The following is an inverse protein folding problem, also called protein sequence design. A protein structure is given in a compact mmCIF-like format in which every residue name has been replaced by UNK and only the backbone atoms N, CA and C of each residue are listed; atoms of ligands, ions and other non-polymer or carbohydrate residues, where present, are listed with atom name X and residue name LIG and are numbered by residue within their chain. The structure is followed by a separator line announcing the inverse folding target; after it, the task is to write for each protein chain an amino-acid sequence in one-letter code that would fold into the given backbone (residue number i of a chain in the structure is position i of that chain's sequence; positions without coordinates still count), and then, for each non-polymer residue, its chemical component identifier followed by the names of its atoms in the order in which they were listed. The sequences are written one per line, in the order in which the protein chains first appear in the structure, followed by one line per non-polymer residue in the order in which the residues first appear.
data_IF_013113752418
#
_entry.id   IF_013113752418
#
_cell.length_a   1.000
_cell.length_b   1.000
_cell.length_c   1.000
_cell.angle_alpha   90.00
_cell.angle_beta   90.00
_cell.angle_gamma   90.00
#
_symmetry.space_group_name_H-M   'P 1'
#
loop_
_entity.id
_entity.type
_entity.pdbx_description
1 polymer ?
#
# COMPACT_ATOMS: atom_id res chain seq x y z
N UNK A 1 -1.02 14.49 4.05
CA UNK A 1 -2.16 15.25 3.68
C UNK A 1 -1.99 15.45 2.25
N UNK A 2 -0.84 16.11 2.01
CA UNK A 2 -0.76 17.05 0.81
C UNK A 2 -0.55 15.75 -0.33
N UNK A 3 0.28 14.42 0.11
CA UNK A 3 0.78 13.45 -0.95
C UNK A 3 -0.71 12.49 -1.11
N UNK A 4 -1.78 12.28 0.19
CA UNK A 4 -3.15 11.85 0.10
C UNK A 4 -3.48 12.03 -1.26
N UNK A 5 -3.85 13.87 -1.04
CA UNK A 5 -4.46 14.52 -2.11
C UNK A 5 -3.66 14.75 -3.41
N UNK A 6 -3.01 14.53 -3.93
CA UNK A 6 -1.83 14.21 -5.01
C UNK A 6 -2.67 12.39 -5.70
N UNK A 7 -2.08 11.48 -4.64
CA UNK A 7 -2.68 9.96 -4.90
C UNK A 7 -3.97 10.20 -5.21
N UNK A 8 -5.02 10.52 -4.40
CA UNK A 8 -6.64 11.16 -5.17
C UNK A 8 -6.52 11.65 -6.47
N UNK A 9 -6.18 12.32 -6.66
CA UNK A 9 -6.62 13.52 -7.62
C UNK A 9 -5.15 12.13 -8.98
N UNK A 10 -4.32 11.36 -8.95
CA UNK A 10 -3.92 10.44 -9.71
C UNK A 10 -4.78 9.31 -10.08
N UNK A 11 -5.46 8.97 -9.02
CA UNK A 11 -6.54 7.94 -8.83
C UNK A 11 -7.59 8.39 -9.88
N UNK A 12 -8.26 9.72 -9.80
CA UNK A 12 -9.26 10.00 -10.47
C UNK A 12 -8.67 10.22 -12.17
N UNK A 13 -7.83 11.04 -12.29
CA UNK A 13 -7.48 11.05 -13.93
C UNK A 13 -7.16 9.80 -14.38
N UNK A 14 -6.44 8.59 -13.43
CA UNK A 14 -6.66 7.26 -14.00
C UNK A 14 -7.65 6.67 -14.18
N UNK A 15 -8.90 6.63 -13.48
CA UNK A 15 -10.23 6.54 -13.86
C UNK A 15 -10.88 7.00 -14.70
N UNK A 16 -10.65 8.38 -14.94
CA UNK A 16 -11.17 9.10 -16.35
C UNK A 16 -10.67 8.70 -17.60
N UNK A 17 -8.97 8.54 -17.41
CA UNK A 17 -8.50 7.80 -18.59
C UNK A 17 -9.33 6.55 -19.30
N UNK A 18 -9.33 5.72 -17.84
CA UNK A 18 -9.73 4.43 -18.09
C UNK A 18 -11.10 4.52 -18.87
N UNK A 19 -12.17 5.59 -18.95
CA UNK A 19 -13.51 5.66 -18.77
C UNK A 19 -13.01 5.85 -20.43
N UNK A 20 -12.66 6.67 -20.94
CA UNK A 20 -12.47 6.83 -22.44
C UNK A 20 -11.66 5.76 -23.23
N UNK A 21 -11.04 4.74 -22.32
CA UNK A 21 -10.40 3.41 -23.23
C UNK A 21 -10.99 2.30 -23.27
N UNK A 22 -12.15 2.35 -22.07
CA UNK A 22 -12.93 1.41 -22.19
C UNK A 22 -13.80 1.42 -23.40
N UNK A 23 -14.57 2.84 -24.24
CA UNK A 23 -15.04 3.59 -25.62
C UNK A 23 -14.26 2.82 -26.36
N UNK A 24 -13.06 3.22 -26.61
CA UNK A 24 -12.72 4.07 -27.88
C UNK A 24 -11.29 2.90 -28.32
N UNK A 25 -10.94 1.85 -27.31
CA UNK A 25 -9.79 0.85 -27.39
C UNK A 25 -10.29 0.20 -26.13
N UNK A 26 -11.07 -1.06 -25.88
CA UNK A 26 -11.59 -2.16 -24.78
C UNK A 26 -10.42 -2.33 -24.30
N UNK A 27 -9.92 -3.20 -25.78
CA UNK A 27 -9.32 -4.20 -25.25
C UNK A 27 -7.54 -4.07 -25.02
N UNK A 28 -7.17 -2.67 -24.97
CA UNK A 28 -5.97 -1.65 -24.50
C UNK A 28 -5.50 -2.75 -22.81
N UNK A 29 -6.56 -2.93 -22.12
CA UNK A 29 -6.90 -3.43 -20.61
C UNK A 29 -5.84 -4.90 -21.09
N UNK A 30 -6.31 -5.42 -22.10
CA UNK A 30 -5.56 -6.89 -22.13
C UNK A 30 -4.26 -7.04 -22.96
N UNK A 31 -4.11 -6.15 -23.73
CA UNK A 31 -2.62 -5.67 -24.71
C UNK A 31 -1.46 -5.64 -23.35
N UNK A 32 -2.22 -4.19 -22.55
CA UNK A 32 -1.19 -4.11 -21.23
C UNK A 32 -1.09 -4.58 -19.92
N UNK A 33 -2.05 -4.76 -19.48
CA UNK A 33 -2.76 -5.26 -18.13
C UNK A 33 -2.65 -4.12 -17.27
N UNK A 34 -1.59 -3.66 -17.13
CA UNK A 34 -1.76 -2.16 -16.13
C UNK A 34 -1.83 -1.06 -17.52
N UNK A 35 -2.86 -0.24 -17.52
CA UNK A 35 -2.75 1.02 -17.97
C UNK A 35 -2.04 2.20 -18.13
N UNK A 36 -2.16 2.04 -16.47
CA UNK A 36 -1.12 3.33 -15.69
C UNK A 36 0.25 2.91 -15.83
N UNK A 37 0.40 1.98 -16.45
CA UNK A 37 2.23 1.75 -16.67
C UNK A 37 3.08 2.46 -17.29
N UNK A 38 4.35 2.85 -16.98
CA UNK A 38 5.09 3.83 -17.74
C UNK A 38 5.11 3.66 -19.27
N UNK A 39 5.61 2.53 -19.60
CA UNK A 39 5.22 1.71 -21.52
C UNK A 39 3.60 2.10 -21.59
N UNK A 40 2.66 1.98 -21.13
CA UNK A 40 1.55 2.69 -21.76
C UNK A 40 1.64 3.75 -21.62
N UNK A 41 1.63 4.31 -20.48
CA UNK A 41 1.59 5.57 -20.21
C UNK A 41 2.08 6.76 -21.78
N UNK A 42 3.59 6.33 -22.02
CA UNK A 42 4.41 6.56 -23.09
C UNK A 42 3.56 6.74 -24.01
N UNK A 43 3.16 5.36 -24.70
CA UNK A 43 2.60 4.72 -26.13
C UNK A 43 0.76 5.57 -26.03
N UNK A 44 0.66 5.98 -25.09
CA UNK A 44 -0.99 6.92 -25.16
C UNK A 44 -0.95 8.20 -25.17
N UNK A 45 0.78 8.56 -24.79
CA UNK A 45 0.78 10.10 -25.21
C UNK A 45 0.86 10.47 -26.76
N UNK A 46 1.36 9.37 -27.27
CA UNK A 46 1.62 9.49 -29.07
C UNK A 46 0.12 8.99 -29.54
N UNK A 47 -0.08 7.70 -29.32
CA UNK A 47 -1.20 6.60 -29.63
C UNK A 47 -2.08 6.29 -28.85
N UNK A 48 -2.97 7.00 -28.70
CA UNK A 48 -4.09 6.43 -27.64
C UNK A 48 -4.84 5.10 -28.19
N UNK A 49 -5.20 5.69 -29.10
CA UNK A 49 -6.30 5.02 -30.06
C UNK A 49 -5.88 3.57 -31.03
N UNK A 50 -6.72 2.94 -31.24
CA UNK A 50 -6.17 1.47 -32.40
C UNK A 50 -5.78 2.06 -33.69
N UNK A 51 -6.32 3.32 -34.44
CA UNK A 51 -6.10 3.54 -35.59
C UNK A 51 -4.63 4.60 -35.91
N UNK A 52 -4.29 5.20 -34.79
CA UNK A 52 -2.68 5.86 -34.10
C UNK A 52 -2.25 4.67 -34.01
N UNK A 53 -2.10 3.58 -33.23
CA UNK A 53 -0.94 2.64 -33.30
C UNK A 53 -1.08 1.64 -34.52
N UNK A 54 -1.95 1.65 -35.85
CA UNK A 54 -2.08 1.07 -37.08
C UNK A 54 -1.06 2.30 -37.63
N UNK A 55 -1.27 3.35 -37.77
CA UNK A 55 -0.29 4.52 -38.04
C UNK A 55 1.20 4.22 -38.07
N UNK A 56 1.47 4.05 -36.58
CA UNK A 56 3.02 4.27 -35.61
C UNK A 56 3.51 2.71 -36.22
N UNK A 57 2.84 1.49 -36.95
CA UNK A 57 3.49 -0.21 -37.22
C UNK A 57 4.06 -0.47 -35.73
N UNK A 58 4.25 -1.84 -36.06
CA UNK A 58 5.53 -2.36 -34.86
C UNK A 58 7.00 -1.55 -34.56
N UNK A 59 7.27 -1.13 -35.89
CA UNK A 59 8.62 -0.37 -35.18
C UNK A 59 8.32 1.63 -35.05
N UNK A 60 7.34 1.84 -34.97
CA UNK A 60 7.06 2.84 -34.17
C UNK A 60 6.86 2.57 -32.69
N UNK A 61 6.12 1.62 -32.94
CA UNK A 61 5.48 1.49 -30.94
C UNK A 61 7.20 0.73 -30.53
N UNK A 62 8.59 0.05 -30.81
CA UNK A 62 9.45 -0.23 -30.44
C UNK A 62 10.30 1.13 -30.19
N UNK A 63 10.00 2.03 -31.51
CA UNK A 63 11.08 2.77 -31.10
C UNK A 63 10.80 4.04 -29.99
N UNK A 64 9.46 3.98 -29.78
CA UNK A 64 9.00 5.23 -28.02
C UNK A 64 9.07 4.13 -27.03
N UNK A 65 9.38 2.95 -27.00
CA UNK A 65 9.78 1.99 -25.90
C UNK A 65 11.64 2.57 -25.98
N UNK A 66 12.06 2.41 -26.91
CA UNK A 66 13.84 2.84 -27.04
C UNK A 66 13.98 4.14 -26.51
N UNK A 67 13.04 5.31 -27.00
CA UNK A 67 13.08 6.55 -26.49
C UNK A 67 13.09 6.73 -25.07
N UNK A 68 12.10 5.90 -24.59
CA UNK A 68 11.26 6.08 -23.21
C UNK A 68 12.67 5.54 -22.17
N UNK A 69 13.49 4.62 -22.51
CA UNK A 69 14.76 3.87 -22.04
C UNK A 69 14.33 3.41 -20.99
N UNK A 70 12.99 2.41 -21.30
CA UNK A 70 12.05 1.81 -20.76
C UNK A 70 12.78 0.30 -20.48
N UNK A 71 12.46 -0.41 -19.43
CA UNK A 71 12.94 -1.90 -18.98
C UNK A 71 12.01 -2.96 -19.38
N UNK A 72 12.64 -3.98 -19.84
CA UNK A 72 11.55 -5.15 -19.57
C UNK A 72 10.98 -5.98 -20.93
N UNK A 73 9.78 -6.46 -20.87
CA UNK A 73 8.87 -6.87 -22.20
C UNK A 73 8.53 -6.28 -22.84
N UNK A 74 7.88 -5.16 -22.93
CA UNK A 74 7.48 -3.95 -23.76
C UNK A 74 7.99 -4.98 -25.23
N UNK A 75 9.39 -4.73 -25.19
CA UNK A 75 9.77 -4.40 -26.70
C UNK A 75 8.74 -5.47 -27.41
N UNK A 76 9.15 -6.79 -26.81
CA UNK A 76 8.36 -7.72 -27.76
C UNK A 76 6.95 -7.88 -27.52
N UNK A 77 6.19 -7.53 -27.02
CA UNK A 77 4.49 -7.28 -27.38
C UNK A 77 4.22 -5.73 -28.42
N UNK A 78 5.31 -5.59 -29.11
CA UNK A 78 4.77 -4.98 -29.85
C UNK A 78 3.94 -5.08 -31.14
N UNK A 79 4.21 -6.30 -31.57
CA UNK A 79 3.35 -7.17 -32.16
C UNK A 79 2.00 -7.47 -31.45
N UNK A 80 1.52 -7.97 -30.36
CA UNK A 80 0.52 -8.63 -29.66
C UNK A 80 -0.29 -6.65 -29.67
N UNK A 81 0.20 -5.70 -29.14
CA UNK A 81 -0.53 -4.63 -29.23
C UNK A 81 -1.03 -4.50 -30.36
N UNK A 82 -0.67 -4.38 -31.83
CA UNK A 82 -1.06 -4.04 -32.93
C UNK A 82 -1.62 -5.23 -33.57
N UNK A 83 -2.26 -6.44 -32.55
CA UNK A 83 -2.89 -7.47 -32.76
C UNK A 83 -4.21 -6.84 -32.66
N UNK A 84 -3.74 -6.56 -31.31
CA UNK A 84 -5.56 -5.73 -30.49
C UNK A 84 -5.88 -5.35 -31.25
N UNK A 85 -5.21 -3.64 -31.62
CA UNK A 85 -5.72 -2.73 -32.49
C UNK A 85 -6.00 -2.43 -33.36
N UNK A 86 -5.92 -3.58 -34.42
CA UNK A 86 -6.70 -4.27 -35.59
C UNK A 86 -7.74 -4.94 -35.45
N UNK A 87 -7.97 -6.01 -34.38
CA UNK A 87 -8.94 -6.63 -34.10
C UNK A 87 -10.37 -5.68 -33.02
N UNK A 88 -9.80 -4.66 -32.64
CA UNK A 88 -10.47 -3.38 -31.82
C UNK A 88 -11.74 -3.25 -31.91
N UNK A 89 -12.87 -3.19 -31.38
CA UNK A 89 -14.45 -3.28 -31.45
C UNK A 89 -14.99 -1.94 -31.19
N UNK A 90 -13.61 -1.01 -30.78
CA UNK A 90 -14.03 0.45 -30.15
C UNK A 90 -14.71 1.50 -31.14
N UNK A 91 -15.30 2.26 -30.56
CA UNK A 91 -16.22 3.52 -31.72
C UNK A 91 -15.56 4.50 -31.87
N UNK A 92 -15.69 4.69 -32.70
CA UNK A 92 -14.63 5.61 -33.75
C UNK A 92 -15.13 7.37 -33.98
N UNK A 93 -16.34 7.32 -33.43
CA UNK A 93 -17.13 8.75 -33.19
C UNK A 93 -16.55 9.09 -32.30
N UNK A 94 -16.20 10.83 -32.49
CA UNK A 94 -16.33 11.30 -31.32
C UNK A 94 -14.54 10.61 -30.78
N UNK A 95 -13.62 10.17 -31.87
CA UNK A 95 -12.23 9.88 -31.58
C UNK A 95 -11.10 11.18 -31.20
N UNK A 96 -11.40 12.06 -32.38
CA UNK A 96 -10.58 13.08 -32.08
C UNK A 96 -10.71 13.94 -30.68
N UNK A 97 -11.88 14.44 -29.94
CA UNK A 97 -12.03 14.70 -28.84
C UNK A 97 -11.86 13.73 -27.64
N UNK A 98 -11.81 12.97 -28.08
CA UNK A 98 -11.61 11.70 -26.61
C UNK A 98 -10.10 11.56 -26.72
N UNK A 99 -9.35 11.54 -27.78
CA UNK A 99 -7.60 11.64 -28.34
C UNK A 99 -7.40 12.92 -27.54
N UNK A 100 -7.68 13.85 -27.53
CA UNK A 100 -7.13 14.89 -26.43
C UNK A 100 -7.30 14.91 -25.06
N UNK A 101 -8.72 14.33 -24.89
CA UNK A 101 -8.66 14.04 -23.21
C UNK A 101 -7.89 12.72 -22.86
N UNK A 102 -7.72 12.07 -23.53
CA UNK A 102 -7.04 10.80 -22.81
C UNK A 102 -5.34 11.26 -22.83
N UNK A 103 -4.79 12.03 -23.68
CA UNK A 103 -3.67 12.53 -24.11
C UNK A 103 -3.26 13.72 -22.69
N UNK A 104 -4.66 14.49 -22.34
CA UNK A 104 -4.32 15.61 -21.13
C UNK A 104 -4.33 14.75 -19.65
N UNK A 105 -5.14 13.58 -19.67
CA UNK A 105 -5.12 12.52 -18.56
C UNK A 105 -3.48 11.97 -18.27
N UNK A 106 -3.26 11.72 -19.52
CA UNK A 106 -1.63 10.78 -19.75
C UNK A 106 -1.09 12.06 -18.83
N UNK A 107 -0.84 13.26 -19.50
CA UNK A 107 0.11 14.20 -18.67
C UNK A 107 0.12 14.38 -17.65
N UNK A 108 -1.22 14.80 -17.10
CA UNK A 108 -1.84 14.89 -15.91
C UNK A 108 -1.51 13.97 -14.50
N UNK A 109 -1.23 12.52 -15.07
CA UNK A 109 -0.84 11.49 -14.22
C UNK A 109 0.58 11.30 -14.11
N UNK A 110 1.79 11.61 -15.63
CA UNK A 110 3.05 11.67 -15.25
C UNK A 110 3.43 13.03 -14.53
N UNK A 111 2.85 14.32 -14.62
CA UNK A 111 3.08 15.36 -13.61
C UNK A 111 2.66 15.03 -11.89
N UNK A 112 1.88 14.20 -11.63
CA UNK A 112 1.71 13.80 -10.75
C UNK A 112 2.47 12.81 -9.94
N UNK A 113 2.55 12.28 -10.64
CA UNK A 113 3.50 10.85 -10.49
C UNK A 113 5.13 11.75 -10.01
N UNK A 114 5.98 12.46 -10.46
CA UNK A 114 6.79 13.46 -10.49
C UNK A 114 6.57 14.44 -9.35
N UNK A 115 5.54 15.07 -8.93
CA UNK A 115 5.55 15.76 -7.86
C UNK A 115 5.20 14.74 -6.78
N UNK A 116 4.54 13.64 -7.10
CA UNK A 116 4.41 12.44 -5.42
C UNK A 116 6.29 11.61 -4.90
N UNK A 117 6.87 11.65 -6.71
CA UNK A 117 8.06 11.26 -5.92
C UNK A 117 9.21 12.41 -5.30
N UNK A 118 8.77 13.64 -5.32
CA UNK A 118 9.29 14.72 -5.25
C UNK A 118 9.19 14.61 -3.06
N UNK A 119 7.59 14.58 -3.27
CA UNK A 119 7.25 14.64 -2.14
C UNK A 119 7.64 13.45 -1.06
N UNK A 120 7.53 12.40 -1.43
CA UNK A 120 8.03 10.78 -1.08
C UNK A 120 9.63 10.86 -0.88
N UNK A 121 10.43 11.53 -1.67
CA UNK A 121 11.88 11.61 -1.55
C UNK A 121 11.82 12.57 -0.19
N UNK A 122 11.37 13.79 0.18
CA UNK A 122 11.29 15.24 1.01
C UNK A 122 11.30 14.41 2.30
N UNK A 123 9.93 13.24 2.63
CA UNK A 123 9.27 12.66 3.51
C UNK A 123 10.44 11.58 4.68
N UNK A 124 10.95 10.78 2.86
CA UNK A 124 12.35 9.69 3.33
C UNK A 124 13.07 10.68 4.33
N UNK A 125 13.78 11.73 3.32
CA UNK A 125 14.95 12.62 4.17
C UNK A 125 14.45 13.25 5.56
N UNK A 126 13.10 14.00 5.71
CA UNK A 126 12.64 13.67 7.22
C UNK A 126 12.56 12.75 8.23
N UNK A 127 12.36 11.91 7.86
CA UNK A 127 11.59 10.31 8.42
C UNK A 127 13.50 9.78 9.09
N UNK A 128 14.12 10.37 8.01
CA UNK A 128 15.78 9.84 8.55
C UNK A 128 16.28 10.96 9.59
N UNK A 129 16.13 11.92 9.47
CA UNK A 129 16.73 12.72 10.76
C UNK A 129 15.61 12.60 12.34
N UNK A 130 14.98 11.78 12.35
CA UNK A 130 14.33 11.39 13.41
C UNK A 130 15.06 10.36 14.20
N UNK A 131 15.48 10.65 15.34
CA UNK A 131 15.96 9.72 16.16
C UNK A 131 16.21 8.62 16.01
N UNK A 132 16.67 7.44 15.50
CA UNK A 132 16.23 5.62 15.54
C UNK A 132 15.19 4.98 15.06
N UNK A 133 14.37 6.30 13.64
CA UNK A 133 13.21 5.98 12.96
C UNK A 133 13.61 4.36 12.10
N UNK A 134 15.66 4.60 11.49
CA UNK A 134 15.74 3.86 10.51
C UNK A 134 15.50 2.15 11.43
N UNK A 135 16.09 2.01 12.88
CA UNK A 135 15.49 0.64 13.59
C UNK A 135 14.34 0.11 13.18
N UNK A 136 13.24 0.75 12.60
CA UNK A 136 11.64 0.33 12.70
C UNK A 136 11.90 -0.16 11.32
N UNK A 137 12.57 0.26 10.25
CA UNK A 137 12.65 -0.25 8.81
C UNK A 137 13.24 -1.89 8.59
N UNK A 138 13.80 -1.98 9.89
CA UNK A 138 14.36 -3.70 10.27
C UNK A 138 12.64 -4.41 10.14
N UNK A 139 11.78 -3.75 10.54
CA UNK A 139 11.03 -4.79 10.63
C UNK A 139 10.09 -5.44 9.55
N UNK A 140 10.35 -6.35 9.07
CA UNK A 140 9.99 -6.87 7.90
C UNK A 140 8.50 -6.52 7.34
N UNK A 141 7.92 -5.43 6.49
CA UNK A 141 6.49 -5.38 5.79
C UNK A 141 6.48 -4.41 6.70
N UNK A 142 7.32 -3.06 7.26
CA UNK A 142 7.24 -1.99 7.47
C UNK A 142 7.99 -0.76 6.50
N UNK A 143 7.83 -0.59 5.61
CA UNK A 143 8.53 0.37 4.48
C UNK A 143 7.87 1.90 4.71
N UNK A 144 8.65 2.43 4.12
CA UNK A 144 8.80 4.06 4.79
C UNK A 144 7.66 4.27 4.52
N UNK A 145 6.53 4.49 3.66
CA UNK A 145 5.44 5.04 3.70
C UNK A 145 4.55 4.59 4.95
N UNK A 146 4.97 3.55 5.29
CA UNK A 146 3.93 3.21 6.78
C UNK A 146 4.82 3.89 7.78
N UNK A 147 5.88 3.73 7.89
CA UNK A 147 6.70 4.16 8.83
C UNK A 147 6.40 6.17 9.00
N UNK A 148 6.54 6.73 7.81
CA UNK A 148 5.90 7.88 7.51
C UNK A 148 4.88 8.47 7.72
N UNK A 149 3.49 7.91 7.80
CA UNK A 149 2.48 7.88 7.86
C UNK A 149 2.40 7.41 9.42
N UNK A 150 3.18 6.73 10.13
CA UNK A 150 3.07 6.19 11.32
C UNK A 150 3.47 8.25 12.37
N UNK A 151 4.56 8.32 12.14
CA UNK A 151 5.49 9.18 12.67
C UNK A 151 4.43 10.98 12.60
N UNK A 152 4.72 10.73 10.98
CA UNK A 152 3.54 12.03 11.08
C UNK A 152 2.22 11.92 11.43
N UNK A 153 1.34 10.85 11.95
CA UNK A 153 -0.06 11.28 12.81
C UNK A 153 0.62 11.17 14.48
N UNK A 154 1.79 10.73 14.77
CA UNK A 154 2.07 10.46 16.02
C UNK A 154 2.45 11.75 16.70
N UNK A 155 3.48 12.43 15.80
CA UNK A 155 4.06 13.49 16.25
C UNK A 155 5.33 13.43 16.76
N UNK A 156 5.77 14.04 17.49
CA UNK A 156 6.71 14.26 18.70
C UNK A 156 6.65 13.12 19.77
N UNK A 157 7.80 11.99 19.78
CA UNK A 157 7.30 11.13 20.34
C UNK A 157 7.85 11.41 21.78
N UNK A 158 8.57 12.34 22.50
CA UNK A 158 8.66 13.17 23.76
C UNK A 158 7.29 13.47 24.34
N UNK A 159 6.64 13.98 23.45
CA UNK A 159 4.90 14.17 24.25
C UNK A 159 4.45 12.85 25.18
N UNK A 160 4.80 12.07 24.59
CA UNK A 160 4.23 10.35 25.63
C UNK A 160 4.95 10.21 26.59
N UNK A 161 4.65 9.87 27.93
CA UNK A 161 5.06 8.86 28.98
C UNK A 161 4.85 7.55 29.09
N UNK A 162 3.96 6.96 28.31
CA UNK A 162 3.20 5.93 28.08
C UNK A 162 2.64 5.33 26.56
N UNK A 163 2.88 4.16 26.30
CA UNK A 163 2.35 3.71 24.91
C UNK A 163 0.83 3.58 24.77
N UNK A 164 0.37 3.42 26.01
CA UNK A 164 -0.98 3.46 26.42
C UNK A 164 -1.54 5.24 25.75
N UNK A 165 -0.90 6.39 25.57
CA UNK A 165 -1.70 7.55 25.20
C UNK A 165 -1.89 7.16 24.08
N UNK A 166 -0.52 7.04 23.34
CA UNK A 166 -0.39 6.64 21.89
C UNK A 166 -1.78 5.50 21.26
N UNK A 167 -1.46 4.57 22.13
CA UNK A 167 -3.07 3.58 21.62
C UNK A 167 -4.21 4.63 22.02
N UNK A 168 -4.52 5.40 22.83
CA UNK A 168 -5.64 6.29 23.34
C UNK A 168 -5.96 7.22 21.92
N UNK A 169 -4.71 7.49 21.83
CA UNK A 169 -4.81 8.88 20.66
C UNK A 169 -4.92 7.74 18.97
N UNK A 170 -4.74 6.68 18.76
CA UNK A 170 -5.19 5.88 17.63
C UNK A 170 -6.79 5.21 17.65
N UNK A 171 -7.25 5.69 18.64
CA UNK A 171 -8.00 4.95 19.33
C UNK A 171 -8.51 3.43 19.15
N UNK A 172 -7.36 2.43 19.70
CA UNK A 172 -7.09 0.99 19.64
C UNK A 172 -7.27 0.65 21.41
N UNK A 173 -7.24 1.84 21.91
CA UNK A 173 -7.78 1.74 23.45
C UNK A 173 -8.48 0.53 23.71
N UNK A 174 -9.15 -0.29 24.30
CA UNK A 174 -10.05 -1.13 24.63
C UNK A 174 -11.62 -0.58 25.84
N UNK A 175 -12.17 -0.78 25.01
CA UNK A 175 -13.51 0.10 26.08
C UNK A 175 -14.79 -1.18 25.95
N UNK A 176 -14.98 -1.49 27.74
CA UNK A 176 -16.01 -2.41 27.73
C UNK A 176 -17.39 -1.72 27.34
N UNK A 177 -18.13 -2.38 26.33
CA UNK A 177 -19.74 -2.06 25.99
C UNK A 177 -20.46 -2.57 27.32
N UNK A 178 -20.89 -2.20 27.94
CA UNK A 178 -21.93 -2.61 29.25
C UNK A 178 -22.79 -1.43 29.58
N UNK A 179 -24.09 -1.67 29.62
CA UNK A 179 -25.39 -1.00 29.95
C UNK A 179 -26.09 -2.06 30.85
N UNK A 180 -25.59 -1.18 31.86
CA UNK A 180 -26.22 -2.21 33.40
C UNK A 180 -26.42 -3.20 33.10
N UNK A 181 -27.70 -4.57 33.24
CA UNK A 181 -27.22 -5.93 33.23
C UNK A 181 -26.57 -7.05 32.61
N UNK A 182 -26.12 -6.09 30.87
CA UNK A 182 -25.92 -6.48 29.70
C UNK A 182 -24.23 -6.54 29.73
N UNK A 183 -23.43 -7.35 29.56
CA UNK A 183 -22.30 -7.64 29.66
C UNK A 183 -21.40 -7.75 28.12
N UNK A 184 -21.44 -6.51 27.49
CA UNK A 184 -21.32 -6.62 25.85
C UNK A 184 -19.77 -6.61 25.55
N UNK A 185 -19.65 -7.45 24.45
CA UNK A 185 -18.01 -7.08 23.69
C UNK A 185 -17.29 -6.21 24.39
N UNK A 186 -16.13 -6.35 24.32
CA UNK A 186 -15.02 -5.56 24.61
C UNK A 186 -14.60 -5.24 23.25
N UNK A 187 -14.99 -4.09 22.86
CA UNK A 187 -14.08 -3.80 21.76
C UNK A 187 -13.32 -2.26 21.38
N UNK A 188 -12.13 -2.29 20.28
CA UNK A 188 -11.53 -0.63 20.65
C UNK A 188 -12.74 0.48 20.15
N UNK A 189 -12.12 1.99 20.55
CA UNK A 189 -12.83 2.79 21.27
C UNK A 189 -13.20 3.79 20.21
N UNK A 190 -12.21 3.22 18.82
CA UNK A 190 -12.59 4.23 17.33
C UNK A 190 -12.15 5.75 18.07
N UNK A 191 -12.18 6.27 18.72
CA UNK A 191 -12.09 7.19 19.45
C UNK A 191 -10.60 7.82 18.96
N UNK A 192 -10.63 8.91 18.57
CA UNK A 192 -9.02 9.18 18.18
C UNK A 192 -8.75 9.28 16.98
N UNK A 193 -7.06 9.61 16.59
CA UNK A 193 -6.72 9.67 15.11
C UNK A 193 -6.88 8.72 14.31
N UNK A 194 -8.14 8.54 13.32
CA UNK A 194 -8.42 7.68 11.95
C UNK A 194 -7.66 7.04 11.35
N UNK A 195 -6.39 7.97 10.84
CA UNK A 195 -5.44 7.66 10.04
C UNK A 195 -4.26 7.20 10.88
N UNK A 196 -4.04 7.23 12.16
CA UNK A 196 -2.99 6.77 12.83
C UNK A 196 -3.61 5.13 12.91
N UNK A 197 -4.34 4.91 13.25
CA UNK A 197 -4.83 3.61 13.18
C UNK A 197 -5.11 2.73 12.00
N UNK A 198 -5.16 3.64 10.87
CA UNK A 198 -5.01 2.99 9.63
C UNK A 198 -3.65 2.96 9.47
N UNK A 199 -2.64 3.54 9.13
CA UNK A 199 -1.21 3.46 8.90
C UNK A 199 -0.53 1.76 10.30
N UNK A 200 -1.29 2.22 11.22
CA UNK A 200 -0.97 0.63 12.64
C UNK A 200 -1.33 -0.54 12.03
N UNK A 201 -2.84 -0.47 11.55
CA UNK A 201 -3.51 -1.56 10.44
C UNK A 201 -2.36 -2.18 9.74
N UNK A 202 -2.13 -0.95 8.45
CA UNK A 202 -1.75 -1.17 7.43
C UNK A 202 -0.22 -1.95 8.09
N UNK A 203 0.35 -1.95 8.61
CA UNK A 203 1.86 -2.26 9.39
C UNK A 203 1.77 -3.31 9.59
N UNK A 204 0.21 -3.78 10.78
CA UNK A 204 -0.03 -5.12 11.15
C UNK A 204 -0.14 -6.27 10.05
N UNK A 205 -1.01 -5.44 8.84
CA UNK A 205 -1.52 -6.53 7.76
C UNK A 205 -0.30 -6.81 7.06
N UNK A 206 0.57 -5.74 6.59
CA UNK A 206 2.12 -5.97 5.75
C UNK A 206 3.55 -6.96 6.56
N UNK A 207 2.89 -6.63 7.89
CA UNK A 207 4.46 -7.60 8.76
C UNK A 207 3.39 -8.95 8.57
N UNK A 208 2.17 -9.31 9.26
CA UNK A 208 1.68 -10.58 8.56
C UNK A 208 1.82 -11.33 7.51
N UNK A 209 2.06 -10.44 6.46
CA UNK A 209 2.22 -11.32 5.16
C UNK A 209 3.99 -11.37 4.78
N UNK A 210 4.91 -10.58 5.59
CA UNK A 210 6.32 -10.79 4.58
C UNK A 210 7.18 -11.15 6.53
N UNK A 211 6.53 -10.73 7.63
CA UNK A 211 7.52 -11.28 8.74
C UNK A 211 7.03 -12.74 9.52
N UNK A 212 7.62 -13.31 9.09
CA UNK A 212 7.69 -15.07 9.60
C UNK A 212 7.11 -15.02 11.24
N UNK A 213 7.51 -14.13 11.75
CA UNK A 213 7.27 -14.47 13.61
C UNK A 213 6.10 -13.63 13.54
N UNK A 214 5.84 -12.63 13.29
CA UNK A 214 4.19 -11.76 13.10
C UNK A 214 3.47 -12.99 12.54
N UNK A 215 3.91 -13.55 11.47
CA UNK A 215 2.59 -14.60 10.71
C UNK A 215 2.11 -15.77 11.95
N UNK A 216 3.41 -16.44 12.18
CA UNK A 216 3.12 -17.04 13.67
C UNK A 216 2.40 -16.52 14.82
N UNK A 217 2.60 -15.64 14.91
CA UNK A 217 1.71 -14.81 16.14
C UNK A 217 -0.02 -14.98 15.66
N UNK A 218 0.36 -14.47 14.27
CA UNK A 218 -1.30 -14.37 13.70
C UNK A 218 -2.11 -15.65 14.19
N UNK A 219 -1.21 -16.59 13.52
CA UNK A 219 -1.74 -17.94 13.45
C UNK A 219 -2.20 -18.16 14.89
N UNK A 220 -1.10 -18.20 15.87
CA UNK A 220 -1.55 -18.55 17.24
C UNK A 220 -2.72 -17.99 17.72
N UNK A 221 -2.66 -16.56 18.07
CA UNK A 221 -3.65 -15.41 18.09
C UNK A 221 -5.05 -16.11 17.64
N UNK A 222 -5.49 -16.44 15.91
CA UNK A 222 -6.38 -17.09 15.82
C UNK A 222 -6.46 -18.79 15.49
N UNK A 223 -5.87 -19.39 16.43
CA UNK A 223 -6.29 -20.56 16.16
C UNK A 223 -5.96 -21.76 17.40
N UNK A 224 -5.32 -20.36 18.74
CA UNK A 224 -5.93 -21.18 20.11
C UNK A 224 -6.71 -21.73 20.45
N UNK A 225 -6.85 -22.34 21.32
CA UNK A 225 -7.73 -23.33 22.15
C UNK A 225 -8.72 -22.28 22.54
N UNK A 226 -8.01 -21.58 23.77
CA UNK A 226 -8.54 -20.59 24.44
C UNK A 226 -8.70 -19.51 23.64
N UNK A 227 -9.96 -18.95 23.38
CA UNK A 227 -10.62 -17.61 23.23
C UNK A 227 -9.92 -17.41 21.36
N UNK A 228 -9.96 -18.17 20.79
CA UNK A 228 -9.42 -18.11 19.05
C UNK A 228 -10.01 -16.36 19.03
N UNK A 229 -9.01 -15.53 18.17
CA UNK A 229 -9.67 -14.32 17.75
C UNK A 229 -9.83 -14.77 15.89
N UNK A 230 -11.24 -13.77 15.85
CA UNK A 230 -11.19 -13.37 14.40
C UNK A 230 -10.44 -12.71 14.02
N UNK A 231 -9.64 -12.89 12.63
CA UNK A 231 -8.66 -12.45 11.67
C UNK A 231 -8.50 -11.05 11.86
N UNK A 232 -9.08 -9.88 11.92
CA UNK A 232 -9.57 -8.61 11.73
C UNK A 232 -8.96 -8.38 13.59
N UNK A 233 -9.64 -9.41 14.71
CA UNK A 233 -9.15 -9.04 15.63
C UNK A 233 -7.46 -9.59 16.28
N UNK A 234 -7.25 -10.00 15.69
CA UNK A 234 -6.20 -10.63 15.70
C UNK A 234 -5.15 -9.35 15.26
N UNK A 235 -5.39 -8.97 13.65
CA UNK A 235 -4.31 -7.59 13.18
C UNK A 235 -4.63 -6.92 14.07
N UNK A 236 -5.85 -6.36 14.63
CA UNK A 236 -5.76 -5.25 15.87
C UNK A 236 -4.83 -5.26 16.72
N UNK A 237 -4.35 -6.41 17.75
CA UNK A 237 -3.39 -6.79 18.63
C UNK A 237 -2.67 -6.93 18.62
N UNK A 238 -2.31 -7.24 17.13
CA UNK A 238 -0.95 -7.18 16.56
C UNK A 238 -0.01 -5.52 16.26
N UNK A 239 -1.30 -5.15 15.62
CA UNK A 239 -1.17 -3.07 15.40
C UNK A 239 -0.64 -2.96 16.84
N UNK A 240 -1.38 -2.94 18.11
CA UNK A 240 -0.94 -2.31 19.12
C UNK A 240 0.33 -3.02 19.71
N UNK A 241 0.52 -4.21 19.60
CA UNK A 241 1.83 -4.52 19.50
C UNK A 241 2.95 -3.96 19.12
N UNK A 242 2.99 -3.72 17.25
CA UNK A 242 4.06 -3.21 16.87
C UNK A 242 4.00 -1.80 17.02
N UNK A 243 2.84 -1.08 17.61
CA UNK A 243 3.01 0.08 17.86
C UNK A 243 3.89 0.28 19.55
N UNK A 244 3.69 -0.72 20.06
CA UNK A 244 5.10 -0.61 21.71
C UNK A 244 5.91 -1.27 20.84
N UNK A 245 6.39 -1.72 19.92
CA UNK A 245 7.76 -1.91 19.42
C UNK A 245 8.33 -0.30 19.37
N UNK A 246 7.66 -0.06 18.06
CA UNK A 246 7.34 1.15 17.57
C UNK A 246 7.95 2.25 18.73
N UNK A 247 7.22 2.42 19.60
CA UNK A 247 7.72 3.53 20.24
C UNK A 247 8.61 3.11 21.60
N UNK A 248 9.02 2.39 22.03
CA UNK A 248 10.23 1.47 22.66
C UNK A 248 11.87 1.72 21.87
N UNK A 249 11.91 1.27 20.45
CA UNK A 249 12.44 1.84 19.49
C UNK A 249 12.73 3.45 19.79
N UNK A 250 11.89 4.41 19.29
CA UNK A 250 12.21 5.61 19.39
C UNK A 250 12.27 6.70 20.24
N UNK A 251 11.71 5.77 21.91
CA UNK A 251 12.12 6.59 23.13
C UNK A 251 13.45 5.82 23.90
N UNK A 252 13.88 4.59 23.04
CA UNK A 252 14.78 4.29 23.93
C UNK A 252 16.06 3.63 22.95
N UNK A 253 16.07 3.95 21.65
CA UNK A 253 16.75 3.63 20.67
C UNK A 253 17.69 2.14 20.50
N UNK A 254 16.50 1.17 20.82
CA UNK A 254 16.71 -0.29 20.93
C UNK A 254 16.38 -0.35 19.71
N UNK A 255 16.95 -2.06 19.31
CA UNK A 255 16.68 -2.60 17.96
C UNK A 255 15.70 -3.79 17.87
N UNK A 256 15.09 -4.10 16.85
CA UNK A 256 14.08 -5.01 16.70
C UNK A 256 14.73 -6.50 16.92
N UNK A 257 13.74 -7.18 17.76
CA UNK A 257 14.06 -8.60 18.11
C UNK A 257 12.89 -9.15 18.18
N UNK A 258 12.71 -10.28 16.64
CA UNK A 258 12.11 -10.75 16.52
C UNK A 258 11.61 -11.90 17.67
N UNK A 259 12.40 -12.52 18.18
CA UNK A 259 12.30 -13.26 19.25
C UNK A 259 11.43 -13.33 20.14
N UNK A 260 11.34 -11.35 20.74
CA UNK A 260 10.57 -10.90 21.63
C UNK A 260 9.04 -11.17 21.32
N UNK A 261 8.97 -10.90 20.04
CA UNK A 261 7.80 -11.03 19.09
C UNK A 261 6.94 -12.27 20.13
N UNK A 262 7.44 -13.22 19.55
CA UNK A 262 7.09 -14.93 19.80
C UNK A 262 6.59 -14.95 21.52
N UNK A 263 6.95 -14.20 22.33
CA UNK A 263 7.23 -14.38 23.22
C UNK A 263 5.69 -14.52 24.82
N UNK A 264 4.68 -13.93 23.59
CA UNK A 264 3.60 -14.34 24.15
C UNK A 264 2.55 -15.65 23.38
N UNK A 265 3.13 -16.50 22.60
CA UNK A 265 3.12 -17.85 22.35
C UNK A 265 2.89 -18.94 23.54
N UNK A 266 1.97 -19.22 23.90
CA UNK A 266 1.97 -20.67 25.31
C UNK A 266 2.31 -21.87 24.26
N UNK A 267 3.47 -22.18 24.59
CA UNK A 267 4.10 -23.48 23.55
C UNK A 267 2.98 -24.63 24.79
N UNK A 268 2.63 -25.63 24.62
CA UNK A 268 2.46 -26.70 25.77
C UNK A 268 3.69 -27.06 25.94
N UNK A 269 4.39 -27.11 26.84
CA UNK A 269 5.43 -27.82 27.62
C UNK A 269 5.41 -29.49 26.59
N UNK A 270 6.85 -29.65 26.50
CA UNK A 270 7.08 -30.88 25.91
C UNK A 270 7.42 -31.94 27.11
N UNK A 271 5.93 -32.48 27.11
CA UNK A 271 6.54 -33.90 28.16
C UNK A 271 7.71 -34.73 27.32
N UNK A 272 8.81 -34.56 28.36
CA UNK A 272 9.70 -35.70 28.05
C UNK A 272 9.32 -36.79 28.04
N UNK A 273 9.25 -37.73 26.94
CA UNK A 273 8.65 -38.97 27.00
C UNK A 273 10.03 -39.58 27.62
N UNK A 274 9.77 -39.72 28.84
CA UNK A 274 10.55 -40.43 29.65
C UNK A 274 10.69 -42.14 29.76
N UNK A 275 11.40 -42.22 28.46
CA UNK A 275 11.53 -43.65 28.16
C UNK A 275 12.03 -44.93 29.70
N UNK A 276 10.50 -45.36 29.49
CA UNK A 276 10.89 -46.59 30.34
C UNK A 276 11.62 -47.55 29.60
#
# INVERSE_FOLDING_TARGET
MFRDQLNEDRIRAINRMHREMKIYFPEYKDAFGKVDGAFSLELLKSAPFPDDLKALDENGIRQIWHEAKLRGRGYSRSGEILGYARSSVGIRDGADAAKIAVQWFVKKIMELDEELAVIENLINQKCQEIPHAGNILEISGIGENTLSGILAEMGDISRFDDVKEIQKLSGLGLVACSSGKHKGETKISHRGRKRLRYWLFQAAKSAVAHAEEVKELHVYYTTRPDNPLKKMQSLIVIACKLLRIVYTILKKGTVYDPKKMLMDIRRPEKKEAIAA
#
